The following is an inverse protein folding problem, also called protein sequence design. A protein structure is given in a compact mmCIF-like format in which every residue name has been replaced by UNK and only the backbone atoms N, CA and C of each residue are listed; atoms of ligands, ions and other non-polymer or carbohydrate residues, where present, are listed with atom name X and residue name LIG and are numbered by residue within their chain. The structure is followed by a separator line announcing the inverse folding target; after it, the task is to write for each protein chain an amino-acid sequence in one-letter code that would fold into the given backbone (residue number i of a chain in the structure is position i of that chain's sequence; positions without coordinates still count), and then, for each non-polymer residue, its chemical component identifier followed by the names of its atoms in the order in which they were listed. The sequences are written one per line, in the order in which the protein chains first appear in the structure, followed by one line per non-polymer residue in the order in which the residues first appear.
data_IF_056331950696
#
_entry.id   IF_056331950696
#
_cell.length_a   1.000
_cell.length_b   1.000
_cell.length_c   1.000
_cell.angle_alpha   90.00
_cell.angle_beta   90.00
_cell.angle_gamma   90.00
#
_symmetry.space_group_name_H-M   'P 1'
#
loop_
_entity.id
_entity.type
_entity.pdbx_description
1 polymer ?
#
# COMPACT_ATOMS: atom_id res chain seq x y z
N UNK A 1 15.45 -8.35 -1.25
CA UNK A 1 16.77 -7.88 -0.84
C UNK A 1 16.86 -6.55 0.39
N UNK A 2 16.19 -5.56 -0.41
CA UNK A 2 16.21 -4.35 0.20
C UNK A 2 15.62 -4.14 1.67
N UNK A 3 13.92 -5.43 1.97
CA UNK A 3 13.86 -5.40 2.78
C UNK A 3 14.53 -6.24 3.94
N UNK A 4 15.18 -7.35 3.65
CA UNK A 4 15.93 -7.77 4.64
C UNK A 4 17.68 -7.04 4.83
N UNK A 5 17.89 -6.51 3.90
CA UNK A 5 19.06 -5.42 4.38
C UNK A 5 18.90 -4.47 5.48
N UNK A 6 17.33 -3.73 5.39
CA UNK A 6 16.73 -2.51 6.37
C UNK A 6 16.16 -3.24 7.57
N UNK A 7 15.93 -4.80 7.78
CA UNK A 7 15.97 -5.45 8.95
C UNK A 7 14.14 -5.81 8.60
N UNK A 8 13.43 -5.80 8.08
CA UNK A 8 12.06 -5.02 7.65
C UNK A 8 11.37 -6.62 7.97
N UNK A 9 12.08 -7.81 7.39
CA UNK A 9 11.67 -8.97 7.00
C UNK A 9 13.14 -9.78 7.86
N UNK A 10 13.28 -11.13 8.29
CA UNK A 10 14.32 -11.69 8.79
C UNK A 10 15.41 -12.07 7.55
N UNK A 11 16.49 -12.11 7.59
CA UNK A 11 17.36 -12.45 6.49
C UNK A 11 16.97 -13.92 5.75
N UNK A 12 16.46 -14.57 6.29
CA UNK A 12 16.12 -16.22 6.15
C UNK A 12 14.38 -16.24 5.62
N UNK A 13 14.07 -15.49 5.48
CA UNK A 13 12.59 -15.24 4.72
C UNK A 13 12.55 -15.73 3.27
N UNK A 14 11.66 -16.64 3.05
CA UNK A 14 11.77 -17.09 1.43
C UNK A 14 10.87 -16.38 0.59
N UNK A 15 10.91 -15.75 -0.51
CA UNK A 15 10.12 -15.09 -1.28
C UNK A 15 8.27 -15.98 -1.40
N UNK A 16 7.67 -15.59 -1.30
CA UNK A 16 6.24 -16.28 -1.56
C UNK A 16 6.07 -16.65 -2.38
N UNK A 17 5.86 -18.25 -3.69
CA UNK A 17 5.43 -18.39 -4.51
C UNK A 17 4.37 -17.49 -5.38
N UNK A 18 4.44 -17.22 -6.17
CA UNK A 18 3.19 -16.96 -7.12
C UNK A 18 2.35 -17.69 -7.45
N UNK A 19 0.98 -17.45 -6.50
CA UNK A 19 -0.65 -17.56 -6.91
C UNK A 19 -0.34 -18.35 -8.41
N UNK A 20 -0.56 -19.75 -8.65
CA UNK A 20 -1.42 -20.09 -9.94
C UNK A 20 -2.55 -19.43 -10.77
N UNK A 21 -3.57 -18.56 -10.22
CA UNK A 21 -4.15 -17.81 -10.60
C UNK A 21 -3.51 -16.70 -11.29
N UNK A 22 -2.35 -16.13 -10.87
CA UNK A 22 -1.78 -14.98 -11.06
C UNK A 22 -1.06 -15.07 -12.44
N UNK A 23 -0.84 -14.30 -13.32
CA UNK A 23 -0.58 -14.63 -14.60
C UNK A 23 1.04 -14.13 -14.45
N UNK A 24 2.06 -14.68 -14.61
CA UNK A 24 3.53 -14.24 -14.85
C UNK A 24 3.85 -13.02 -16.07
N UNK A 25 4.61 -12.26 -15.42
CA UNK A 25 4.88 -11.14 -16.02
C UNK A 25 5.65 -11.78 -17.50
N UNK A 26 6.26 -12.46 -18.02
CA UNK A 26 6.78 -12.74 -19.02
C UNK A 26 5.52 -13.56 -20.20
N UNK A 27 4.68 -13.81 -19.34
CA UNK A 27 3.40 -14.49 -20.29
C UNK A 27 2.38 -13.72 -20.78
N UNK A 28 2.72 -12.42 -20.69
CA UNK A 28 1.72 -11.56 -20.72
C UNK A 28 2.38 -11.15 -22.05
N UNK A 29 1.18 -10.33 -22.87
CA UNK A 29 1.35 -9.68 -24.43
C UNK A 29 1.73 -8.12 -23.99
N UNK A 30 2.12 -7.88 -25.58
CA UNK A 30 2.69 -6.38 -25.00
C UNK A 30 1.43 -5.24 -24.38
N UNK A 31 0.24 -4.94 -25.03
CA UNK A 31 -0.73 -4.04 -24.26
C UNK A 31 -1.29 -4.99 -23.49
N UNK A 32 -1.19 -5.75 -22.09
CA UNK A 32 -1.07 -6.28 -21.13
C UNK A 32 -0.21 -5.82 -20.23
N UNK A 33 1.12 -5.49 -20.79
CA UNK A 33 2.42 -5.18 -19.98
C UNK A 33 1.99 -3.57 -19.93
N UNK A 34 1.84 -2.99 -21.27
CA UNK A 34 1.76 -1.78 -21.49
C UNK A 34 0.76 -1.30 -20.29
N UNK A 35 -0.89 -1.42 -20.27
CA UNK A 35 -1.85 -1.52 -19.45
C UNK A 35 -1.09 -1.59 -18.00
N UNK A 36 -1.30 -2.56 -17.81
CA UNK A 36 -0.44 -3.10 -16.47
C UNK A 36 0.49 -1.85 -15.73
N UNK A 37 1.37 -1.62 -16.62
CA UNK A 37 3.02 -0.99 -16.18
C UNK A 37 1.94 0.52 -15.98
N UNK A 38 1.00 1.21 -16.96
CA UNK A 38 0.04 2.45 -16.82
C UNK A 38 -0.65 2.63 -15.50
N UNK A 39 -1.21 1.43 -15.48
CA UNK A 39 -1.85 1.40 -13.75
C UNK A 39 -1.20 1.11 -12.59
N UNK A 40 0.06 0.80 -12.71
CA UNK A 40 0.74 0.91 -11.48
C UNK A 40 1.47 2.26 -11.32
N UNK A 41 2.10 3.17 -12.49
CA UNK A 41 2.19 4.14 -12.41
C UNK A 41 1.24 4.74 -11.77
N UNK A 42 0.18 4.70 -12.30
CA UNK A 42 -0.96 6.00 -11.78
C UNK A 42 -1.11 5.43 -10.28
N UNK A 43 -1.14 4.71 -9.94
CA UNK A 43 -1.14 4.11 -8.28
C UNK A 43 0.27 5.05 -7.69
N UNK A 44 1.22 4.71 -8.23
CA UNK A 44 2.45 5.46 -7.69
C UNK A 44 2.51 6.67 -7.72
N UNK A 45 1.76 7.37 -8.86
CA UNK A 45 1.35 8.84 -8.61
C UNK A 45 1.03 9.63 -7.85
N UNK A 46 -0.49 8.46 -7.35
CA UNK A 46 -1.17 8.39 -6.54
C UNK A 46 -0.41 8.70 -5.02
N UNK A 47 0.40 7.52 -4.22
CA UNK A 47 1.06 7.28 -3.25
C UNK A 47 1.75 8.83 -3.59
N UNK A 48 2.40 9.43 -4.09
CA UNK A 48 3.66 10.48 -4.36
C UNK A 48 2.94 11.38 -3.87
N UNK A 49 1.60 11.90 -4.29
CA UNK A 49 0.75 13.26 -4.44
C UNK A 49 0.41 13.12 -2.59
N UNK A 50 -0.27 12.41 -2.20
CA UNK A 50 -0.50 11.75 -0.90
C UNK A 50 0.86 11.94 0.14
N UNK A 51 2.35 11.35 -0.40
CA UNK A 51 3.00 11.54 0.26
C UNK A 51 3.31 13.08 0.52
N UNK A 52 3.58 13.51 -0.34
CA UNK A 52 3.65 15.74 -0.44
C UNK A 52 2.32 16.24 0.61
N UNK A 53 1.32 15.72 0.20
CA UNK A 53 0.49 16.03 1.30
C UNK A 53 0.50 15.95 2.67
N UNK A 54 0.61 14.92 3.03
CA UNK A 54 1.61 14.75 4.49
C UNK A 54 2.43 15.19 4.62
N UNK A 55 3.10 15.73 4.10
CA UNK A 55 4.48 16.66 4.52
C UNK A 55 3.84 17.91 4.76
N UNK A 56 3.35 18.31 4.25
CA UNK A 56 1.95 19.95 4.01
C UNK A 56 2.35 20.08 5.48
N UNK A 57 1.36 18.28 6.02
CA UNK A 57 0.60 18.54 7.51
C UNK A 57 1.92 18.44 8.59
N UNK A 58 3.21 17.73 8.07
CA UNK A 58 4.33 17.94 8.96
C UNK A 58 4.76 19.61 9.02
N UNK A 59 4.84 20.22 7.84
CA UNK A 59 5.65 21.69 7.78
C UNK A 59 4.58 22.59 8.53
N UNK A 60 3.77 22.03 8.75
CA UNK A 60 2.49 23.38 9.77
C UNK A 60 2.54 22.97 11.19
N UNK A 61 3.06 21.55 11.40
CA UNK A 61 3.35 21.39 12.60
C UNK A 61 4.21 22.09 13.07
N UNK A 62 5.26 21.78 12.23
CA UNK A 62 6.78 22.11 12.28
C UNK A 62 6.68 24.14 12.72
N UNK A 63 6.21 24.66 12.31
CA UNK A 63 5.56 26.17 12.07
C UNK A 63 4.97 26.54 13.36
N UNK A 64 4.34 25.64 14.03
CA UNK A 64 3.98 26.06 15.46
C UNK A 64 4.67 25.87 16.48
N UNK A 65 5.86 25.02 16.04
CA UNK A 65 7.13 25.09 17.30
C UNK A 65 6.97 23.40 18.05
N UNK A 66 5.84 22.98 17.62
CA UNK A 66 5.47 21.96 18.49
C UNK A 66 5.51 20.68 18.38
N UNK A 67 6.54 20.40 17.06
CA UNK A 67 7.17 19.17 16.25
C UNK A 67 7.95 18.45 17.59
N UNK A 68 9.00 18.74 18.21
CA UNK A 68 9.23 17.95 19.75
C UNK A 68 8.58 17.32 20.72
N UNK A 69 7.60 17.95 20.72
CA UNK A 69 6.15 17.25 21.52
C UNK A 69 4.95 17.37 21.14
N UNK A 70 5.05 16.49 20.15
CA UNK A 70 3.72 15.90 19.03
C UNK A 70 4.23 14.28 18.83
N UNK A 71 3.23 13.62 19.26
CA UNK A 71 3.43 12.34 19.31
C UNK A 71 2.61 12.17 17.08
N UNK A 72 3.36 12.08 16.69
CA UNK A 72 2.93 11.43 15.07
C UNK A 72 2.56 9.90 15.00
N UNK A 73 1.76 9.84 14.57
CA UNK A 73 1.39 8.25 14.14
C UNK A 73 1.17 7.95 12.94
N UNK A 74 1.65 7.49 12.14
CA UNK A 74 1.35 7.38 10.59
C UNK A 74 1.32 5.69 10.38
N UNK A 75 -0.01 5.43 9.49
CA UNK A 75 -0.18 4.34 9.48
C UNK A 75 -0.70 4.15 7.72
N UNK A 76 -0.04 3.36 7.35
CA UNK A 76 0.06 3.31 5.95
C UNK A 76 -1.06 2.17 5.53
N UNK A 77 -2.63 2.29 5.36
CA UNK A 77 -3.19 1.61 4.93
C UNK A 77 -3.53 0.92 6.68
N UNK A 78 -4.93 0.04 6.53
CA UNK A 78 -5.46 -0.77 7.54
C UNK A 78 -5.78 -2.34 7.23
N UNK A 79 -5.28 -2.17 6.15
CA UNK A 79 -5.28 -3.73 5.59
C UNK A 79 -4.19 -3.96 4.17
N UNK A 80 -4.31 -5.12 3.42
CA UNK A 80 -2.81 -5.68 2.83
C UNK A 80 -3.48 -4.87 1.24
N UNK A 81 -2.27 -4.80 0.54
CA UNK A 81 -3.11 -4.77 -0.86
C UNK A 81 -4.41 -5.29 -1.70
N UNK A 82 -5.24 -4.50 -2.36
CA UNK A 82 -6.56 -4.55 -2.94
C UNK A 82 -6.60 -5.82 -3.88
N UNK A 83 -6.88 -6.90 -3.74
CA UNK A 83 -7.02 -7.76 -5.45
C UNK A 83 -8.45 -7.38 -6.27
N UNK A 84 -8.97 -6.55 -6.03
CA UNK A 84 -10.45 -6.34 -6.41
C UNK A 84 -10.27 -5.43 -7.26
N UNK A 85 -8.84 -5.62 -8.30
CA UNK A 85 -9.21 -4.68 -9.45
C UNK A 85 -8.92 -5.98 -10.99
N UNK A 86 -9.23 -7.46 -10.20
CA UNK A 86 -9.27 -8.31 -11.30
C UNK A 86 -8.15 -8.79 -12.14
N UNK A 87 -8.07 -10.00 -12.80
CA UNK A 87 -6.98 -10.10 -13.68
C UNK A 87 -6.61 -9.19 -14.66
N UNK A 88 -7.10 -8.12 -14.77
CA UNK A 88 -6.63 -6.97 -15.93
C UNK A 88 -6.83 -5.61 -15.14
N UNK A 89 -7.16 -5.34 -14.53
CA UNK A 89 -7.44 -3.76 -13.85
C UNK A 89 -8.31 -3.16 -14.24
N UNK A 90 -8.91 -2.08 -13.86
CA UNK A 90 -10.07 -1.85 -13.69
C UNK A 90 -10.13 0.07 -14.17
N UNK A 91 -10.87 0.44 -14.98
CA UNK A 91 -11.02 1.51 -15.44
C UNK A 91 -11.99 2.15 -14.25
N UNK A 92 -13.07 1.29 -14.09
CA UNK A 92 -13.44 1.94 -12.53
C UNK A 92 -13.97 0.33 -11.74
N UNK A 93 -13.61 0.60 -10.95
CA UNK A 93 -13.64 0.06 -9.60
C UNK A 93 -15.28 -0.58 -9.13
N UNK A 94 -15.87 0.36 -8.98
CA UNK A 94 -17.25 -0.26 -9.20
C UNK A 94 -18.12 -1.12 -9.87
N UNK A 95 -17.58 -1.22 -11.40
CA UNK A 95 -17.91 -2.49 -12.23
C UNK A 95 -17.84 -3.90 -11.67
N UNK A 96 -16.53 -4.18 -10.66
CA UNK A 96 -16.28 -5.61 -10.24
C UNK A 96 -17.40 -5.31 -9.13
N UNK A 97 -17.74 -4.89 -7.89
CA UNK A 97 -18.81 -4.73 -7.02
C UNK A 97 -20.00 -4.87 -7.92
N UNK A 98 -19.98 -4.94 -9.19
CA UNK A 98 -21.52 -4.90 -9.73
C UNK A 98 -21.45 -5.70 -10.49
N UNK A 99 -20.52 -6.76 -10.43
CA UNK A 99 -20.34 -7.91 -11.31
C UNK A 99 -20.40 -7.58 -12.67
N UNK A 100 -20.09 -5.89 -13.23
CA UNK A 100 -20.01 -5.70 -14.59
C UNK A 100 -18.88 -6.48 -15.26
N UNK A 101 -18.78 -6.88 -16.30
CA UNK A 101 -17.66 -7.58 -17.11
C UNK A 101 -17.27 -6.39 -18.02
N UNK A 102 -15.98 -5.98 -18.08
CA UNK A 102 -15.45 -4.99 -18.89
C UNK A 102 -14.62 -5.63 -19.57
N UNK A 103 -14.31 -5.60 -20.57
CA UNK A 103 -13.51 -6.24 -22.05
C UNK A 103 -11.73 -5.76 -21.78
N UNK A 104 -11.04 -6.32 -21.83
CA UNK A 104 -9.82 -5.75 -21.86
C UNK A 104 -9.40 -4.59 -23.23
N UNK A 105 -10.03 -4.89 -24.14
CA UNK A 105 -10.02 -3.98 -25.14
C UNK A 105 -10.58 -2.44 -24.50
N UNK A 106 -11.67 -2.41 -24.05
CA UNK A 106 -12.04 -1.34 -23.56
C UNK A 106 -11.74 -0.45 -22.52
N UNK A 107 -10.84 -1.20 -21.43
CA UNK A 107 -10.08 -0.82 -20.86
C UNK A 107 -8.68 -0.29 -21.51
N UNK A 108 -8.04 -0.80 -22.46
CA UNK A 108 -6.85 -0.50 -23.04
C UNK A 108 -7.02 0.37 -23.64
N UNK A 109 -8.35 0.73 -24.89
CA UNK A 109 -8.29 1.79 -25.66
C UNK A 109 -8.71 3.03 -24.91
N UNK A 110 -9.11 2.96 -23.37
CA UNK A 110 -8.88 4.70 -22.37
C UNK A 110 -7.91 4.24 -21.71
N UNK A 111 -6.79 3.97 -21.77
CA UNK A 111 -5.98 3.85 -20.92
C UNK A 111 -5.28 5.25 -20.45
N UNK A 112 -5.14 6.01 -21.29
CA UNK A 112 -4.88 7.70 -21.19
C UNK A 112 -5.81 8.32 -20.63
N UNK A 113 -6.61 7.76 -19.85
CA UNK A 113 -7.88 8.11 -18.71
C UNK A 113 -7.32 8.05 -17.86
N UNK A 114 -6.65 7.13 -17.40
CA UNK A 114 -6.71 6.54 -16.00
C UNK A 114 -5.49 7.40 -15.23
N UNK A 115 -6.36 7.86 -13.99
CA UNK A 115 -5.70 8.83 -13.25
C UNK A 115 -6.68 10.29 -13.28
N UNK A 116 -7.24 10.30 -14.47
CA UNK A 116 -8.12 11.68 -15.16
C UNK A 116 -9.41 11.64 -14.07
N UNK A 117 -10.04 12.80 -13.78
CA UNK A 117 -11.69 12.78 -13.11
C UNK A 117 -12.53 11.79 -13.48
N UNK A 118 -12.48 11.34 -14.83
CA UNK A 118 -13.65 10.60 -15.07
C UNK A 118 -13.25 9.28 -14.92
N UNK A 119 -12.28 8.73 -14.05
CA UNK A 119 -11.83 6.97 -14.19
C UNK A 119 -11.66 7.00 -12.20
N UNK A 120 -12.04 5.97 -11.57
CA UNK A 120 -11.64 5.39 -10.45
C UNK A 120 -11.40 3.94 -10.53
N UNK A 121 -10.01 4.16 -11.21
CA UNK A 121 -9.26 3.05 -11.72
C UNK A 121 -8.94 1.83 -10.45
N UNK A 122 -8.79 0.61 -10.62
CA UNK A 122 -8.12 -0.45 -9.86
C UNK A 122 -6.70 -0.99 -10.95
N UNK A 123 -5.68 -1.32 -10.19
CA UNK A 123 -4.61 -2.26 -10.99
C UNK A 123 -5.12 -3.55 -10.92
N UNK A 124 -4.10 -4.22 -11.74
CA UNK A 124 -4.47 -6.08 -11.45
C UNK A 124 -3.87 -6.73 -10.33
N UNK A 125 -4.56 -7.98 -9.93
CA UNK A 125 -4.50 -8.03 -9.17
C UNK A 125 -3.38 -8.81 -8.33
N UNK A 126 -2.50 -9.19 -9.72
CA UNK A 126 -1.27 -9.45 -9.99
C UNK A 126 -0.28 -8.46 -9.25
N UNK A 127 -0.11 -7.30 -8.99
CA UNK A 127 0.36 -6.19 -8.47
C UNK A 127 -0.18 -5.98 -6.81
N UNK A 128 -1.25 -6.32 -6.69
CA UNK A 128 -1.33 -6.70 -5.17
C UNK A 128 -0.88 -7.76 -4.80
N UNK A 129 -0.31 -8.74 -5.39
CA UNK A 129 0.22 -9.94 -4.74
C UNK A 129 2.17 -9.48 -4.78
N UNK A 130 2.60 -8.60 -5.69
CA UNK A 130 3.75 -8.19 -5.32
C UNK A 130 4.22 -7.73 -4.84
N UNK A 131 3.15 -6.31 -4.18
CA UNK A 131 2.87 -5.14 -3.05
C UNK A 131 3.18 -5.94 -2.14
N UNK A 132 2.31 -7.02 -1.48
CA UNK A 132 2.63 -7.73 -0.34
C UNK A 132 3.59 -8.58 -0.21
N UNK A 133 4.16 -9.02 -0.75
CA UNK A 133 5.53 -9.91 -0.82
C UNK A 133 6.27 -9.94 -0.09
N UNK A 134 6.88 -10.20 1.04
CA UNK A 134 6.81 -11.99 0.97
C UNK A 134 5.57 -12.80 1.67
N UNK A 135 4.81 -11.90 2.02
CA UNK A 135 3.41 -12.27 2.65
C UNK A 135 2.61 -13.01 1.77
N UNK A 136 1.56 -14.03 2.52
CA UNK A 136 0.52 -14.25 1.32
C UNK A 136 -0.32 -13.74 1.40
N UNK A 137 -1.53 -13.67 0.41
CA UNK A 137 -2.73 -13.28 0.63
C UNK A 137 -3.05 -11.87 -0.12
N UNK A 138 -3.84 -11.18 0.01
CA UNK A 138 -4.14 -9.53 0.01
C UNK A 138 -4.85 -9.16 1.06
N UNK A 139 -5.76 -8.16 0.58
CA UNK A 139 -6.74 -7.27 1.64
C UNK A 139 -8.21 -8.67 1.52
N UNK A 140 -8.78 -8.32 2.21
CA UNK A 140 -9.95 -9.35 3.00
C UNK A 140 -9.72 -10.34 3.41
N UNK A 141 -8.46 -11.18 3.38
CA UNK A 141 -7.52 -12.46 3.80
C UNK A 141 -7.62 -12.00 4.98
N UNK A 142 -8.05 -12.28 6.37
CA UNK A 142 -7.74 -11.81 7.27
C UNK A 142 -6.55 -13.29 8.12
N UNK A 143 -6.83 -14.83 7.71
CA UNK A 143 -5.66 -15.45 7.94
C UNK A 143 -4.59 -15.35 7.58
N UNK A 144 -3.75 -14.68 7.21
CA UNK A 144 -2.84 -14.25 6.20
C UNK A 144 -1.84 -12.70 5.90
N UNK A 145 -0.99 -12.72 6.43
CA UNK A 145 0.28 -11.27 6.71
C UNK A 145 -0.05 -10.30 5.15
N UNK A 146 -0.19 -11.06 3.84
CA UNK A 146 -0.72 -10.16 3.00
C UNK A 146 -1.96 -9.33 3.46
N UNK A 147 -2.79 -9.42 3.83
CA UNK A 147 -4.17 -9.08 4.10
C UNK A 147 -3.84 -7.59 5.79
N UNK A 148 -3.23 -8.25 6.66
CA UNK A 148 -3.41 -8.15 8.03
C UNK A 148 -2.05 -7.42 8.53
N UNK A 149 -0.58 -7.39 7.65
CA UNK A 149 0.38 -6.95 8.19
C UNK A 149 0.79 -5.61 8.04
N UNK A 150 0.12 -4.33 8.34
CA UNK A 150 0.79 -2.98 7.45
C UNK A 150 1.74 -2.35 8.06
N UNK A 151 2.47 -1.74 7.06
CA UNK A 151 3.83 -0.41 8.26
C UNK A 151 2.63 0.59 9.28
N UNK A 152 3.58 0.83 10.16
CA UNK A 152 3.07 1.87 10.84
C UNK A 152 4.51 2.27 11.18
N UNK A 153 4.09 3.99 11.74
CA UNK A 153 5.68 4.87 12.04
C UNK A 153 5.09 5.54 12.98
N UNK A 154 5.90 5.42 13.97
CA UNK A 154 5.58 6.74 15.04
C UNK A 154 6.90 7.12 15.37
N UNK A 155 6.86 8.68 15.45
CA UNK A 155 7.68 9.85 15.72
C UNK A 155 7.28 10.88 16.97
N UNK A 156 7.96 10.73 18.38
CA UNK A 156 7.76 11.91 18.82
C UNK A 156 9.17 12.08 19.79
N UNK A 157 9.86 12.81 19.18
CA UNK A 157 11.39 13.59 19.79
C UNK A 157 11.74 13.41 21.34
N UNK A 158 10.66 14.37 21.67
CA UNK A 158 10.36 14.44 23.45
C UNK A 158 10.48 13.47 24.31
N UNK A 159 9.88 12.21 23.77
CA UNK A 159 9.59 10.84 24.31
C UNK A 159 10.62 9.92 23.63
N UNK A 160 10.32 9.64 22.60
CA UNK A 160 10.84 8.38 21.65
C UNK A 160 12.63 9.01 21.12
N UNK A 161 13.75 8.19 21.88
CA UNK A 161 14.31 8.01 21.31
C UNK A 161 14.69 7.91 20.24
N UNK A 162 15.26 8.85 19.08
CA UNK A 162 15.27 9.11 17.59
C UNK A 162 16.51 8.16 17.65
N UNK A 163 16.54 6.97 16.59
CA UNK A 163 17.59 6.21 16.00
C UNK A 163 17.83 5.89 14.38
N UNK A 164 16.97 7.60 13.67
CA UNK A 164 16.98 7.20 12.71
C UNK A 164 16.44 6.35 11.52
N UNK A 165 15.41 6.02 12.11
CA UNK A 165 14.74 4.91 11.16
C UNK A 165 14.56 3.52 11.67
N UNK A 166 14.94 3.38 12.69
CA UNK A 166 15.05 2.11 13.08
C UNK A 166 13.84 1.35 13.56
N UNK A 167 14.14 -0.17 13.03
CA UNK A 167 12.94 -1.32 12.73
C UNK A 167 12.73 -1.94 13.79
N UNK A 168 11.88 -1.12 14.52
CA UNK A 168 11.08 -2.56 15.87
C UNK A 168 9.96 -3.30 15.61
N UNK A 169 10.31 -4.75 15.23
CA UNK A 169 9.81 -6.04 15.07
C UNK A 169 8.83 -6.23 16.06
N UNK A 170 8.47 -5.56 17.22
CA UNK A 170 7.28 -5.85 17.74
C UNK A 170 6.08 -6.40 17.44
N UNK A 171 5.03 -7.10 17.92
CA UNK A 171 3.81 -7.24 17.53
C UNK A 171 2.96 -6.32 17.93
N UNK A 172 2.13 -5.45 17.04
CA UNK A 172 1.02 -4.25 17.75
C UNK A 172 0.18 -4.77 16.92
N UNK A 173 -1.15 -4.66 17.46
CA UNK A 173 -2.61 -4.12 16.56
C UNK A 173 -2.91 -2.67 16.84
N UNK A 174 -3.78 -2.84 15.80
CA UNK A 174 -4.67 -1.28 15.51
C UNK A 174 -5.27 -0.76 16.98
N UNK A 175 -5.99 -1.91 17.53
CA UNK A 175 -6.63 -1.63 18.71
C UNK A 175 -5.66 -0.90 20.38
N UNK A 176 -4.22 -0.93 19.86
CA UNK A 176 -3.35 -0.46 20.85
C UNK A 176 -3.25 1.01 20.87
N UNK A 177 -3.28 1.82 19.46
CA UNK A 177 -3.42 2.82 19.19
C UNK A 177 -3.75 4.07 19.83
N UNK A 178 -5.61 3.42 20.54
CA UNK A 178 -6.31 4.22 21.17
C UNK A 178 -6.18 4.50 22.36
N UNK A 179 -5.53 3.01 23.30
CA UNK A 179 -5.18 3.63 24.14
C UNK A 179 -3.36 4.10 24.50
N UNK A 180 -2.97 3.85 23.70
CA UNK A 180 -1.59 4.68 23.55
C UNK A 180 -1.77 6.04 23.40
N UNK A 181 -2.83 6.62 22.68
CA UNK A 181 -2.79 8.00 22.72
C UNK A 181 -3.50 8.63 24.23
N UNK A 182 -4.59 7.66 24.67
CA UNK A 182 -4.89 8.37 26.21
C UNK A 182 -3.84 8.46 27.11
N UNK A 183 -2.80 7.54 27.23
CA UNK A 183 -1.62 7.04 27.90
C UNK A 183 -0.92 8.28 27.85
N UNK A 184 -0.70 8.63 26.53
CA UNK A 184 0.17 9.66 26.14
C UNK A 184 -0.40 11.30 26.48
N UNK A 185 -1.71 11.40 26.17
CA UNK A 185 -2.41 12.82 26.69
C UNK A 185 -2.66 12.87 28.25
N UNK A 186 -2.15 12.41 29.03
CA UNK A 186 -2.77 12.34 30.40
C UNK A 186 -4.17 12.09 31.13
#
# INVERSE_FOLDING_TARGET
KRQKKMGIIPKNTKLTPRPKQLRAWNSLNDKQKELYARMMEVYAAALSHMDHQINRILDAVEETGEMDNTLIIYLVGDNGASAEGSPDGLLNEMTFFNNIQVPFEDTYARMDELGGPNTFGHFPSAWAHAMDTPFQWTKQIASHFGGTRNALAISWPARIEARGGEVRPQFHHVIDIMPTILEAAG
#
